data_IF_330744125982
#
_entry.id   IF_330744125982
#
_cell.length_a   1.000
_cell.length_b   1.000
_cell.length_c   1.000
_cell.angle_alpha   90.00
_cell.angle_beta   90.00
_cell.angle_gamma   90.00
#
_symmetry.space_group_name_H-M   'P 1'
#
loop_
_entity.id
_entity.type
_entity.pdbx_description
1 polymer ?
#
# COMPACT_ATOMS: atom_id res chain seq x y z
N UNK A 1 37.50 -11.16 -21.23
CA UNK A 1 36.72 -11.13 -20.64
C UNK A 1 35.49 -9.62 -20.61
N UNK A 2 36.44 -8.29 -20.69
CA UNK A 2 35.53 -7.20 -20.42
C UNK A 2 34.68 -7.32 -21.89
N UNK A 3 34.94 -7.40 -22.86
CA UNK A 3 33.57 -7.58 -23.79
C UNK A 3 32.25 -8.37 -23.82
N UNK A 4 32.54 -9.48 -23.47
CA UNK A 4 31.94 -10.63 -22.85
C UNK A 4 30.57 -9.71 -21.81
N UNK A 5 31.27 -8.94 -20.76
CA UNK A 5 30.63 -8.36 -19.76
C UNK A 5 30.11 -6.87 -20.17
N UNK A 6 30.40 -6.67 -20.95
CA UNK A 6 29.78 -5.02 -21.98
C UNK A 6 28.52 -5.79 -22.48
N UNK A 7 28.51 -6.91 -23.35
CA UNK A 7 27.41 -7.63 -23.95
C UNK A 7 26.47 -8.16 -22.90
N UNK A 8 26.99 -8.20 -21.71
CA UNK A 8 25.98 -9.20 -20.76
C UNK A 8 24.95 -7.89 -20.21
N UNK A 9 26.00 -6.88 -19.82
CA UNK A 9 25.53 -5.42 -19.12
C UNK A 9 24.17 -5.05 -20.17
N UNK A 10 24.51 -4.77 -21.83
CA UNK A 10 24.19 -4.21 -22.62
C UNK A 10 22.78 -5.02 -23.09
N UNK A 11 22.39 -6.50 -22.67
CA UNK A 11 21.55 -7.21 -23.52
C UNK A 11 20.44 -7.16 -21.66
N UNK A 12 20.72 -6.78 -20.69
CA UNK A 12 19.96 -6.52 -19.34
C UNK A 12 19.39 -4.86 -19.49
N UNK A 13 19.21 -4.14 -20.02
CA UNK A 13 19.52 -2.85 -20.44
C UNK A 13 17.98 -2.89 -20.04
N UNK A 14 16.64 -3.15 -21.08
CA UNK A 14 15.21 -3.23 -21.10
C UNK A 14 14.75 -3.46 -19.82
N UNK A 15 15.04 -4.35 -19.08
CA UNK A 15 14.40 -5.49 -17.93
C UNK A 15 15.33 -4.59 -16.69
N UNK A 16 16.24 -4.02 -16.88
CA UNK A 16 16.81 -3.01 -15.81
C UNK A 16 15.66 -1.73 -16.24
N UNK A 17 15.31 -1.44 -17.12
CA UNK A 17 14.56 0.31 -16.92
C UNK A 17 13.53 -0.22 -16.39
N UNK A 18 12.77 -1.27 -17.31
CA UNK A 18 11.04 -1.56 -16.95
C UNK A 18 11.32 -1.64 -15.08
N UNK A 19 12.24 -2.26 -14.65
CA UNK A 19 12.29 -2.86 -13.08
C UNK A 19 12.61 -0.97 -12.30
N UNK A 20 13.58 -0.52 -12.74
CA UNK A 20 13.41 1.13 -12.29
C UNK A 20 12.44 1.83 -12.52
N UNK A 21 11.36 1.85 -13.55
CA UNK A 21 10.32 2.80 -13.42
C UNK A 21 9.88 2.34 -12.66
N UNK A 22 9.67 1.39 -12.24
CA UNK A 22 8.25 0.73 -11.20
C UNK A 22 8.75 1.13 -9.81
N UNK A 23 10.07 0.73 -9.53
CA UNK A 23 11.16 1.56 -8.64
C UNK A 23 10.56 3.01 -8.31
N UNK A 24 10.56 3.76 -9.67
CA UNK A 24 10.40 5.50 -9.66
C UNK A 24 8.64 5.70 -9.21
N UNK A 25 7.99 4.96 -9.38
CA UNK A 25 6.36 5.06 -9.36
C UNK A 25 6.28 4.94 -8.14
N UNK A 26 6.90 4.57 -6.75
CA UNK A 26 7.13 4.76 -5.58
C UNK A 26 5.89 3.85 -4.60
N UNK A 27 5.11 3.90 -3.99
CA UNK A 27 4.00 3.13 -3.11
C UNK A 27 2.88 3.02 -3.87
N UNK A 28 2.19 3.84 -4.98
CA UNK A 28 1.64 3.57 -5.37
C UNK A 28 1.28 2.05 -6.38
N UNK A 29 2.52 1.55 -6.53
CA UNK A 29 2.43 0.35 -7.77
C UNK A 29 2.72 -1.17 -6.83
N UNK A 30 3.03 -1.01 -5.70
CA UNK A 30 3.16 -1.91 -4.96
C UNK A 30 2.67 -3.74 -5.01
N UNK A 31 1.37 -2.94 -4.83
CA UNK A 31 0.11 -4.07 -4.62
C UNK A 31 0.22 -4.19 -6.02
N UNK A 32 0.76 -4.09 -7.31
CA UNK A 32 0.84 -4.50 -8.71
C UNK A 32 1.73 -5.33 -9.43
N UNK A 33 3.06 -5.10 -8.30
CA UNK A 33 4.33 -5.57 -8.43
C UNK A 33 4.62 -6.84 -8.45
N UNK A 34 4.49 -8.23 -9.66
CA UNK A 34 4.91 -9.40 -9.52
C UNK A 34 6.92 -9.29 -10.48
N UNK A 35 7.09 -8.14 -10.13
CA UNK A 35 8.57 -7.87 -11.16
C UNK A 35 10.23 -8.59 -10.25
N UNK A 36 10.58 -9.49 -10.99
CA UNK A 36 11.14 -10.24 -10.73
C UNK A 36 12.80 -9.17 -10.33
N UNK A 37 13.11 -9.11 -9.05
CA UNK A 37 14.69 -8.19 -9.06
C UNK A 37 15.97 -8.27 -9.42
N UNK A 38 15.71 -9.70 -10.04
CA UNK A 38 16.85 -10.61 -10.38
C UNK A 38 17.93 -10.02 -11.36
N UNK A 39 17.31 -9.61 -12.34
CA UNK A 39 17.67 -8.50 -13.40
C UNK A 39 18.70 -7.40 -12.42
N UNK A 40 18.29 -6.91 -11.72
CA UNK A 40 18.82 -5.92 -11.33
C UNK A 40 20.28 -6.39 -10.23
N UNK A 41 20.12 -7.52 -9.66
CA UNK A 41 21.15 -7.91 -8.81
C UNK A 41 22.38 -8.41 -9.71
N UNK A 42 21.88 -8.96 -10.64
CA UNK A 42 23.17 -10.12 -11.35
C UNK A 42 23.82 -8.62 -12.19
N UNK A 43 23.67 -7.63 -12.48
CA UNK A 43 24.20 -6.48 -12.74
C UNK A 43 25.45 -5.96 -11.74
N UNK A 44 25.36 -6.38 -10.06
CA UNK A 44 26.36 -5.52 -9.38
C UNK A 44 27.90 -6.42 -9.48
N UNK A 45 27.78 -7.42 -9.85
CA UNK A 45 29.39 -8.02 -9.76
C UNK A 45 29.92 -7.76 -11.21
N UNK A 46 29.21 -7.68 -12.49
CA UNK A 46 29.79 -7.24 -13.92
C UNK A 46 30.34 -5.86 -13.96
N UNK A 47 29.73 -4.63 -13.47
CA UNK A 47 29.94 -3.66 -13.12
C UNK A 47 31.16 -3.27 -12.55
N UNK A 48 30.83 -3.97 -11.07
CA UNK A 48 32.32 -3.51 -10.73
C UNK A 48 33.33 -4.25 -11.14
N UNK A 49 33.17 -5.40 -11.73
CA UNK A 49 34.32 -6.00 -12.42
C UNK A 49 35.06 -4.90 -13.81
N UNK A 50 33.37 -4.38 -14.63
CA UNK A 50 34.31 -3.37 -15.76
C UNK A 50 35.15 -1.90 -15.06
N UNK A 51 34.32 -1.75 -13.81
CA UNK A 51 35.27 -0.59 -13.52
C UNK A 51 36.12 -0.99 -13.02
N UNK A 52 36.77 -1.91 -12.21
CA UNK A 52 37.71 -2.08 -11.69
C UNK A 52 38.96 -2.37 -12.77
N UNK A 53 38.92 -2.82 -14.31
CA UNK A 53 39.60 -3.37 -15.15
C UNK A 53 39.76 -1.53 -15.87
N UNK A 54 39.13 -0.75 -15.38
CA UNK A 54 38.68 0.64 -16.99
C UNK A 54 38.53 0.87 -17.91
N UNK A 55 37.00 0.03 -17.63
CA UNK A 55 35.97 -0.37 -19.51
C UNK A 55 35.51 0.63 -19.50
N UNK A 56 35.62 1.53 -20.22
CA UNK A 56 34.56 2.76 -20.02
C UNK A 56 33.34 1.90 -21.05
N UNK A 57 31.93 2.44 -20.65
CA UNK A 57 30.77 1.99 -21.90
C UNK A 57 29.56 2.77 -21.51
N UNK A 58 28.80 3.42 -22.59
CA UNK A 58 27.82 3.79 -22.28
C UNK A 58 26.84 3.16 -21.53
N UNK A 59 26.75 1.64 -21.95
CA UNK A 59 25.46 0.54 -20.73
C UNK A 59 26.41 0.70 -19.50
N UNK A 60 27.50 0.46 -19.28
CA UNK A 60 27.39 0.10 -17.61
C UNK A 60 27.94 1.73 -17.11
N UNK A 61 27.83 2.98 -17.80
CA UNK A 61 27.34 4.22 -17.04
C UNK A 61 25.94 4.72 -16.60
N UNK A 62 24.78 3.94 -17.78
CA UNK A 62 23.87 4.28 -17.44
C UNK A 62 23.16 3.05 -16.80
N UNK A 63 23.54 1.75 -16.12
CA UNK A 63 23.56 1.34 -15.41
C UNK A 63 24.18 1.86 -13.39
N UNK A 64 24.91 2.36 -13.84
CA UNK A 64 25.76 2.91 -12.54
C UNK A 64 24.77 4.53 -12.26
N UNK A 65 24.35 4.86 -13.18
CA UNK A 65 22.79 6.13 -12.97
C UNK A 65 22.14 5.32 -12.68
N UNK A 66 21.21 4.10 -12.73
CA UNK A 66 20.51 3.38 -12.19
C UNK A 66 20.37 3.37 -10.79
N UNK A 67 21.51 2.71 -10.63
CA UNK A 67 21.96 2.19 -9.01
C UNK A 67 21.68 3.74 -8.02
N UNK A 68 22.50 4.70 -8.68
CA UNK A 68 22.48 5.89 -8.50
C UNK A 68 21.06 6.65 -7.72
N UNK A 69 20.22 6.02 -8.82
CA UNK A 69 18.89 6.15 -8.51
C UNK A 69 17.89 5.86 -7.48
N UNK A 70 18.28 4.80 -7.52
CA UNK A 70 17.81 3.43 -6.47
C UNK A 70 18.09 4.68 -5.42
N UNK A 71 19.62 4.76 -5.17
CA UNK A 71 20.17 5.32 -3.63
C UNK A 71 19.92 6.60 -3.28
N UNK A 72 19.15 7.42 -4.02
CA UNK A 72 18.69 8.97 -3.66
C UNK A 72 17.51 9.04 -3.62
N UNK A 73 16.81 8.15 -4.60
CA UNK A 73 15.48 8.14 -4.09
C UNK A 73 15.80 7.01 -2.10
N UNK A 74 16.35 6.72 -1.82
CA UNK A 74 16.21 5.95 -0.42
C UNK A 74 16.56 7.05 0.93
N UNK A 75 17.24 7.81 0.44
CA UNK A 75 17.61 9.24 1.23
C UNK A 75 16.05 9.68 1.27
N UNK A 76 15.66 10.05 -0.06
CA UNK A 76 14.21 11.17 0.36
C UNK A 76 13.02 10.29 1.23
N UNK A 77 12.97 8.47 1.05
CA UNK A 77 12.09 7.73 1.66
C UNK A 77 12.55 8.05 3.11
N UNK A 78 13.28 8.01 3.44
CA UNK A 78 13.77 7.90 5.00
C UNK A 78 14.08 9.11 5.48
N UNK A 79 13.75 9.90 5.17
CA UNK A 79 13.57 11.41 5.60
C UNK A 79 12.13 11.70 5.44
N UNK A 80 11.62 10.83 4.68
CA UNK A 80 10.23 11.94 4.38
C UNK A 80 8.94 10.94 5.29
N UNK A 81 9.30 9.70 5.51
CA UNK A 81 8.38 8.61 6.28
C UNK A 81 9.42 8.09 7.19
N UNK A 82 8.73 8.06 8.91
CA UNK A 82 9.82 7.22 9.62
C UNK A 82 10.31 6.16 9.66
N UNK A 83 11.62 6.27 10.22
CA UNK A 83 12.36 5.30 9.78
C UNK A 83 11.20 3.45 9.98
N UNK A 84 12.17 2.74 9.18
CA UNK A 84 11.68 1.49 9.41
C UNK A 84 12.33 1.15 11.05
N UNK A 85 13.58 1.27 11.71
CA UNK A 85 13.33 1.54 12.87
C UNK A 85 12.43 2.45 13.94
N UNK A 86 11.60 2.92 13.26
CA UNK A 86 10.89 3.85 14.33
C UNK A 86 9.79 2.94 14.13
N UNK A 87 9.30 2.16 13.26
CA UNK A 87 7.85 1.29 13.45
C UNK A 87 8.56 0.32 14.18
N UNK A 88 9.71 -0.34 14.10
CA UNK A 88 10.16 -1.78 14.92
C UNK A 88 10.57 -1.53 16.23
N UNK A 89 11.10 0.07 16.57
CA UNK A 89 10.91 0.63 17.47
C UNK A 89 9.71 0.75 18.67
N UNK A 90 8.58 0.85 17.79
CA UNK A 90 7.20 1.37 18.38
C UNK A 90 7.13 -0.19 18.49
N UNK A 91 7.06 -1.41 17.75
CA UNK A 91 7.23 -2.74 17.50
C UNK A 91 7.76 -3.29 18.60
N UNK A 92 8.84 -3.03 19.72
CA UNK A 92 9.63 -3.06 20.85
C UNK A 92 10.16 -4.41 20.12
N UNK A 93 10.87 -4.32 18.74
CA UNK A 93 11.13 -5.39 18.43
C UNK A 93 12.83 -4.61 18.55
N UNK A 94 13.82 -5.76 19.11
CA UNK A 94 15.56 -5.55 19.96
C UNK A 94 15.87 -3.82 18.80
N UNK A 95 17.04 -3.27 19.79
CA UNK A 95 17.62 -2.49 19.22
C UNK A 95 18.61 -2.69 18.11
N UNK A 96 18.55 -4.16 18.02
CA UNK A 96 19.84 -4.76 16.49
C UNK A 96 18.98 -4.28 15.12
N UNK A 97 17.84 -3.95 15.07
CA UNK A 97 17.35 -3.61 13.83
C UNK A 97 18.09 -1.72 13.11
N UNK A 98 18.52 -1.12 14.19
CA UNK A 98 18.76 0.06 14.36
C UNK A 98 19.68 0.03 13.84
N UNK A 99 20.80 -0.82 13.24
CA UNK A 99 22.05 -1.19 13.17
C UNK A 99 21.93 -1.78 11.57
N UNK A 100 21.35 -2.59 11.40
CA UNK A 100 21.07 -3.25 9.93
C UNK A 100 20.86 -2.27 9.35
N UNK A 101 19.99 -1.42 9.42
CA UNK A 101 19.50 -0.37 8.03
C UNK A 101 20.36 0.55 7.56
N UNK A 102 21.55 0.80 8.75
CA UNK A 102 22.43 1.77 8.56
C UNK A 102 23.85 1.04 7.70
N UNK A 103 24.00 0.08 8.78
CA UNK A 103 24.87 -0.72 7.69
C UNK A 103 24.99 -1.52 6.47
N UNK A 104 24.07 -1.79 5.83
CA UNK A 104 23.29 -2.11 4.46
C UNK A 104 23.75 -0.48 3.79
N UNK A 105 23.22 0.38 4.20
CA UNK A 105 22.96 1.45 3.54
C UNK A 105 24.85 1.54 3.35
N UNK A 106 25.44 1.62 4.45
CA UNK A 106 26.59 2.69 4.31
C UNK A 106 27.79 1.32 3.44
N UNK A 107 27.23 -0.16 3.26
CA UNK A 107 28.15 -1.11 2.51
C UNK A 107 27.90 -0.48 1.12
N UNK A 108 26.83 -0.28 0.86
CA UNK A 108 25.91 0.14 -0.60
C UNK A 108 26.72 1.42 -1.04
N UNK A 109 26.54 2.23 0.10
CA UNK A 109 27.40 3.69 -0.51
C UNK A 109 29.16 3.43 -0.82
N UNK A 110 29.35 2.20 0.08
CA UNK A 110 31.40 2.16 -0.28
C UNK A 110 31.18 1.51 -1.78
N UNK A 111 30.21 0.52 -2.03
CA UNK A 111 30.30 -0.08 -3.50
C UNK A 111 30.16 0.82 -4.19
N UNK A 112 29.63 2.17 -4.23
CA UNK A 112 29.17 2.86 -5.17
C UNK A 112 30.16 3.64 -5.30
N UNK A 113 30.86 3.79 -3.88
CA UNK A 113 32.37 4.57 -4.28
C UNK A 113 33.23 3.90 -5.13
N UNK A 114 33.78 2.41 -5.77
CA UNK A 114 34.04 2.27 -6.43
C UNK A 114 33.81 2.49 -7.90
N UNK A 115 32.33 2.01 -8.43
CA UNK A 115 32.04 2.71 -9.23
C UNK A 115 32.37 4.35 -9.78
N UNK A 116 31.95 5.27 -9.01
CA UNK A 116 32.39 6.36 -8.76
C UNK A 116 34.03 7.06 -9.09
N UNK A 117 34.99 6.00 -8.78
CA UNK A 117 35.80 6.70 -8.03
C UNK A 117 36.67 6.71 -9.79
N UNK A 118 37.54 7.79 -9.98
CA UNK A 118 39.00 8.00 -11.29
C UNK A 118 39.65 6.49 -11.36
N UNK A 119 40.19 5.91 -12.04
CA UNK A 119 40.81 4.87 -12.14
C UNK A 119 41.96 4.59 -11.33
N UNK A 120 42.62 5.74 -10.70
CA UNK A 120 43.99 5.87 -9.85
C UNK A 120 43.60 5.34 -8.36
N UNK A 121 42.34 5.67 -8.07
CA UNK A 121 41.82 4.92 -6.92
C UNK A 121 40.69 4.05 -6.40
N UNK A 122 40.50 3.56 -7.72
CA UNK A 122 39.62 2.21 -7.43
C UNK A 122 40.00 1.13 -7.10
N UNK A 123 41.43 0.79 -6.83
CA UNK A 123 42.03 -0.50 -5.88
C UNK A 123 41.74 0.05 -4.46
N UNK A 124 41.92 1.22 -4.28
CA UNK A 124 41.86 1.85 -2.95
C UNK A 124 40.38 1.98 -1.92
N UNK A 125 39.68 2.01 -2.93
CA UNK A 125 37.75 2.01 -3.18
C UNK A 125 37.27 0.94 -2.61
N UNK A 126 38.20 -0.64 -3.44
CA UNK A 126 37.63 -1.74 -3.28
C UNK A 126 38.31 -2.31 -1.76
N UNK A 127 39.34 -2.16 -1.37
CA UNK A 127 39.90 -2.21 -0.32
C UNK A 127 39.05 -1.97 0.81
N UNK A 128 38.75 -0.33 0.88
CA UNK A 128 37.87 0.21 1.73
C UNK A 128 36.68 -0.27 1.79
N UNK A 129 36.21 -0.69 0.51
CA UNK A 129 34.63 -1.47 0.50
C UNK A 129 34.78 -3.00 0.99
N UNK A 130 35.90 -3.72 0.89
CA UNK A 130 36.27 -4.83 1.47
C UNK A 130 35.87 -4.77 3.00
N UNK A 131 37.12 -4.20 3.48
CA UNK A 131 37.21 -3.97 4.59
C UNK A 131 35.71 -4.08 5.82
N UNK A 132 34.92 -2.60 4.78
CA UNK A 132 34.32 -2.18 5.59
C UNK A 132 32.76 -2.91 5.64
N UNK A 133 32.85 -3.80 4.72
CA UNK A 133 31.72 -5.17 4.22
C UNK A 133 31.71 -5.85 5.37
N UNK A 134 32.79 -6.60 5.80
CA UNK A 134 32.79 -7.43 7.13
C UNK A 134 32.74 -6.63 8.50
N UNK A 135 33.14 -5.76 8.26
CA UNK A 135 33.53 -4.44 9.95
C UNK A 135 32.07 -4.21 10.46
N UNK A 136 31.39 -4.22 9.16
CA UNK A 136 29.52 -3.53 9.31
C UNK A 136 28.84 -4.55 9.52
N UNK A 137 29.29 -5.84 9.73
CA UNK A 137 28.18 -7.16 9.78
C UNK A 137 28.41 -8.04 8.37
N UNK A 138 28.36 -7.74 7.49
CA UNK A 138 29.05 -8.29 6.42
C UNK A 138 27.46 -8.61 5.84
N UNK A 139 27.19 -10.17 5.67
CA UNK A 139 25.42 -10.37 4.81
C UNK A 139 24.72 -10.68 6.22
N UNK A 140 25.11 -10.77 7.18
CA UNK A 140 24.34 -11.00 8.26
C UNK A 140 23.05 -9.80 8.35
N UNK A 141 23.46 -8.64 8.32
CA UNK A 141 22.41 -7.38 8.13
C UNK A 141 20.97 -7.86 7.20
N UNK A 142 21.63 -8.56 6.03
CA UNK A 142 20.37 -9.00 5.24
C UNK A 142 19.77 -9.98 5.65
N UNK A 143 20.27 -11.23 6.20
CA UNK A 143 20.13 -12.39 6.87
C UNK A 143 18.94 -11.47 8.01
N UNK A 144 19.36 -10.99 8.71
CA UNK A 144 18.17 -10.67 9.78
C UNK A 144 17.27 -9.53 9.43
N UNK A 145 17.23 -9.05 8.60
CA UNK A 145 16.15 -8.09 7.77
C UNK A 145 15.51 -9.20 7.11
N UNK A 146 15.97 -10.10 6.42
CA UNK A 146 14.72 -11.61 5.83
C UNK A 146 14.18 -11.99 6.91
N UNK A 147 14.79 -12.04 8.16
CA UNK A 147 14.01 -12.75 9.15
C UNK A 147 12.77 -11.88 9.83
N UNK A 148 13.36 -10.73 9.78
CA UNK A 148 12.23 -9.44 10.49
C UNK A 148 10.89 -9.55 9.90
N UNK A 149 11.33 -9.92 8.53
CA UNK A 149 10.01 -9.77 7.37
C UNK A 149 9.29 -11.13 7.72
N UNK A 150 10.09 -11.99 7.64
CA UNK A 150 9.65 -13.34 7.07
C UNK A 150 9.02 -14.33 8.55
N UNK A 151 9.52 -13.46 10.01
CA UNK A 151 9.12 -13.75 11.57
C UNK A 151 9.99 -14.82 11.74
N UNK A 152 10.98 -15.60 11.06
CA UNK A 152 12.30 -16.43 11.51
C UNK A 152 13.36 -15.45 12.64
N UNK A 153 12.46 -14.98 13.24
CA UNK A 153 12.78 -14.48 14.52
C UNK A 153 12.43 -14.52 15.90
N UNK A 154 13.33 -14.45 16.98
CA UNK A 154 13.10 -14.62 18.37
C UNK A 154 11.87 -14.42 18.79
N UNK A 155 11.02 -13.37 18.04
CA UNK A 155 9.31 -13.09 18.69
C UNK A 155 8.73 -14.09 17.88
N UNK A 156 8.96 -14.71 16.64
CA UNK A 156 8.13 -15.42 15.95
C UNK A 156 7.01 -14.38 15.05
N UNK A 157 7.08 -13.00 15.60
CA UNK A 157 6.14 -12.21 14.70
C UNK A 157 7.21 -11.35 13.83
N UNK A 158 6.36 -11.40 12.28
CA UNK A 158 6.84 -10.47 11.12
C UNK A 158 6.65 -8.64 11.57
N UNK A 159 7.75 -8.31 11.30
CA UNK A 159 7.97 -6.88 11.41
C UNK A 159 6.88 -5.91 10.95
N UNK A 160 6.04 -7.04 9.18
CA UNK A 160 5.13 -6.80 8.41
C UNK A 160 3.82 -6.60 9.16
N UNK A 161 3.95 -7.67 10.14
CA UNK A 161 2.48 -7.86 10.60
C UNK A 161 2.34 -7.65 11.43
N UNK A 162 2.97 -6.44 12.70
CA UNK A 162 3.26 -5.62 13.57
C UNK A 162 2.49 -4.03 13.27
N UNK A 163 3.10 -3.99 11.93
CA UNK A 163 3.02 -2.78 11.52
C UNK A 163 1.75 -2.30 10.95
N UNK A 164 1.40 -3.90 10.27
CA UNK A 164 -0.17 -3.77 9.92
C UNK A 164 -0.75 -3.25 10.61
N UNK A 165 -0.74 -4.08 11.77
CA UNK A 165 -1.91 -3.58 13.69
C UNK A 165 -1.56 -2.72 13.53
N UNK A 166 -0.60 -1.88 13.96
CA UNK A 166 -0.18 -0.98 14.61
C UNK A 166 -0.79 0.30 13.61
N UNK A 167 -0.67 0.45 12.75
CA UNK A 167 -0.86 1.27 11.82
C UNK A 167 -2.67 0.95 11.09
N UNK A 168 -3.50 -0.19 12.13
CA UNK A 168 -4.34 -0.16 11.74
C UNK A 168 -4.90 -0.32 10.28
N UNK A 169 -4.22 -1.08 9.57
CA UNK A 169 -4.76 -1.77 7.99
C UNK A 169 -4.39 -0.76 7.47
N UNK A 170 -3.90 0.40 7.72
CA UNK A 170 -3.43 1.10 6.60
C UNK A 170 -2.79 1.19 5.39
N UNK A 171 -3.50 0.68 4.69
CA UNK A 171 -2.99 0.35 2.87
C UNK A 171 -1.59 1.32 2.51
N UNK A 172 -1.96 2.12 2.31
CA UNK A 172 -1.03 3.21 1.84
C UNK A 172 0.88 3.36 2.73
N UNK A 173 0.17 3.32 4.19
CA UNK A 173 1.46 3.28 4.54
C UNK A 173 1.83 1.52 4.66
N UNK A 174 0.91 0.88 4.67
CA UNK A 174 2.27 -0.62 4.55
C UNK A 174 2.50 -0.48 3.31
N UNK A 175 2.06 0.01 1.82
CA UNK A 175 2.71 -0.13 0.52
C UNK A 175 4.51 0.50 0.82
N UNK A 176 4.18 1.92 1.31
CA UNK A 176 5.39 2.45 1.59
C UNK A 176 6.10 1.88 2.52
N UNK A 177 5.54 1.14 3.09
CA UNK A 177 7.06 1.00 4.30
C UNK A 177 7.17 -0.70 3.27
N UNK A 178 6.51 -1.61 2.69
CA UNK A 178 7.09 -2.47 1.79
C UNK A 178 7.93 -2.22 0.91
N UNK A 179 7.65 -0.84 0.17
CA UNK A 179 8.76 -0.02 -0.86
C UNK A 179 9.89 -0.20 -0.24
N UNK A 180 9.97 0.35 0.96
CA UNK A 180 11.28 0.68 1.56
C UNK A 180 12.05 -0.61 2.14
N UNK A 181 11.30 -1.46 2.56
CA UNK A 181 11.85 -2.88 2.40
C UNK A 181 12.42 -3.37 0.97
N UNK A 182 11.92 -3.88 0.35
CA UNK A 182 11.87 -3.88 -1.09
C UNK A 182 13.50 -3.25 -1.74
N UNK A 183 13.79 -1.80 -1.71
CA UNK A 183 14.57 -1.40 -1.34
C UNK A 183 15.99 -1.31 -0.95
N UNK A 184 16.10 -1.38 0.62
CA UNK A 184 17.05 -2.16 1.45
C UNK A 184 17.54 -3.00 1.42
N UNK A 185 16.56 -4.52 0.64
CA UNK A 185 17.07 -5.48 0.10
C UNK A 185 17.78 -5.53 -1.09
N UNK A 186 17.43 -4.80 -1.92
CA UNK A 186 17.87 -4.06 -3.31
C UNK A 186 19.69 -3.88 -2.99
N UNK A 187 19.64 -3.04 -2.09
CA UNK A 187 21.05 -2.07 -2.49
C UNK A 187 22.15 -3.16 -1.53
N UNK A 188 21.38 -3.91 -0.61
CA UNK A 188 22.29 -5.15 0.35
C UNK A 188 22.75 -5.82 -0.38
N UNK A 189 21.70 -6.34 -1.35
CA UNK A 189 22.20 -7.90 -1.97
C UNK A 189 23.24 -7.36 -3.10
N UNK A 190 23.30 -5.62 -3.58
CA UNK A 190 24.00 -5.20 -4.92
C UNK A 190 25.20 -5.27 -4.00
N UNK A 191 25.72 -4.96 -3.16
CA UNK A 191 26.55 -4.55 -2.06
C UNK A 191 27.08 -6.00 -1.94
N UNK A 192 26.05 -7.21 -1.62
CA UNK A 192 26.85 -8.50 -1.39
C UNK A 192 27.49 -9.03 -2.38
N UNK A 193 26.76 -9.05 -3.78
CA UNK A 193 27.35 -9.67 -4.90
C UNK A 193 28.48 -8.68 -5.49
N UNK A 194 28.73 -7.53 -4.77
CA UNK A 194 29.78 -6.79 -5.28
C UNK A 194 30.85 -7.37 -4.26
N UNK A 195 30.35 -7.75 -3.17
CA UNK A 195 31.92 -8.41 -1.95
C UNK A 195 32.05 -9.80 -2.45
N UNK A 196 30.69 -10.67 -2.62
CA UNK A 196 31.39 -11.91 -3.69
C UNK A 196 32.12 -11.74 -4.31
N UNK A 197 31.87 -11.00 -5.51
CA UNK A 197 32.46 -11.25 -6.67
C UNK A 197 34.26 -10.76 -5.95
N UNK A 198 34.14 -9.80 -5.29
CA UNK A 198 36.09 -9.08 -5.54
C UNK A 198 36.61 -9.42 -4.30
N UNK A 199 35.83 -10.96 -3.71
CA UNK A 199 36.82 -11.66 -2.65
C UNK A 199 36.90 -13.09 -3.71
N UNK A 200 36.80 -13.05 -5.12
CA UNK A 200 36.93 -14.12 -5.83
C UNK A 200 36.28 -15.64 -5.36
N UNK A 201 35.67 -15.43 -4.17
CA UNK A 201 35.23 -16.89 -3.91
C UNK A 201 34.57 -18.00 -4.57
N UNK A 202 33.96 -17.55 -5.65
CA UNK A 202 33.09 -18.52 -7.30
C UNK A 202 31.86 -18.48 -6.56
N UNK A 203 31.43 -17.78 -5.58
CA UNK A 203 30.02 -18.18 -5.33
C UNK A 203 29.14 -17.45 -5.65
N UNK A 204 29.02 -17.12 -6.77
CA UNK A 204 28.66 -15.29 -6.88
C UNK A 204 27.13 -16.37 -7.91
N UNK A 205 27.19 -16.98 -8.62
CA UNK A 205 26.06 -17.99 -8.98
C UNK A 205 24.84 -18.28 -7.70
N UNK A 206 25.14 -19.06 -6.82
CA UNK A 206 25.03 -19.94 -5.71
C UNK A 206 24.27 -18.59 -4.66
N UNK A 207 24.66 -17.62 -4.38
CA UNK A 207 24.65 -16.32 -3.64
C UNK A 207 23.23 -15.68 -4.24
N UNK A 208 23.28 -15.65 -6.11
CA UNK A 208 22.60 -14.99 -6.57
C UNK A 208 20.88 -15.87 -6.99
N UNK A 209 21.13 -17.37 -6.54
CA UNK A 209 20.04 -17.90 -6.40
C UNK A 209 19.61 -17.93 -5.15
N UNK A 210 19.85 -18.20 -4.18
CA UNK A 210 19.20 -18.11 -2.78
C UNK A 210 19.02 -16.67 -2.48
N UNK A 211 20.13 -15.60 -2.73
CA UNK A 211 18.55 -14.54 -2.61
C UNK A 211 17.42 -14.08 -3.38
N UNK A 212 17.57 -14.68 -4.74
CA UNK A 212 16.49 -14.90 -5.87
C UNK A 212 15.39 -15.69 -4.92
N UNK A 213 15.44 -16.29 -4.85
CA UNK A 213 14.65 -17.38 -3.46
C UNK A 213 13.97 -16.74 -2.64
N UNK A 214 14.66 -15.86 -1.81
CA UNK A 214 14.51 -15.78 -0.79
C UNK A 214 13.77 -14.29 -1.03
N UNK A 215 13.89 -13.35 -2.32
CA UNK A 215 13.23 -12.33 -2.36
C UNK A 215 11.79 -12.48 -3.13
N UNK A 216 11.53 -13.83 -3.52
CA UNK A 216 10.38 -14.63 -3.53
C UNK A 216 9.19 -14.71 -2.42
N UNK A 217 10.22 -14.99 -1.29
CA UNK A 217 9.19 -15.32 -0.33
C UNK A 217 8.82 -13.72 0.50
N UNK A 218 10.03 -12.73 0.59
CA UNK A 218 9.91 -11.19 0.86
C UNK A 218 8.59 -11.06 0.10
N UNK A 219 8.58 -10.79 -1.24
CA UNK A 219 7.31 -10.32 -1.93
C UNK A 219 6.43 -11.08 -1.42
N UNK A 220 6.27 -12.16 -1.17
CA UNK A 220 4.75 -13.33 -0.93
C UNK A 220 4.12 -12.50 0.10
N UNK A 221 5.23 -12.55 1.05
CA UNK A 221 4.60 -11.85 2.40
C UNK A 221 4.26 -10.07 2.46
N UNK A 222 5.02 -9.44 1.75
CA UNK A 222 4.65 -8.03 1.27
C UNK A 222 3.18 -8.05 0.60
N UNK A 223 3.20 -8.92 -0.24
CA UNK A 223 1.22 -8.76 -0.91
C UNK A 223 0.62 -9.35 -0.10
N UNK A 224 1.26 -10.49 0.56
CA UNK A 224 0.00 -11.01 1.69
C UNK A 224 -0.72 -9.75 2.56
N UNK A 225 0.09 -9.12 3.03
CA UNK A 225 0.09 -8.12 4.37
C UNK A 225 -0.94 -7.01 3.48
N UNK A 226 -0.50 -6.81 2.33
CA UNK A 226 -1.43 -5.38 0.91
C UNK A 226 -3.05 -5.77 0.75
N UNK A 227 -2.98 -6.99 1.02
CA UNK A 227 -3.92 -7.78 0.25
C UNK A 227 -5.29 -7.96 1.75
N UNK A 228 -4.57 -8.16 2.52
CA UNK A 228 -5.24 -8.43 4.07
C UNK A 228 -6.19 -6.67 4.52
N UNK A 229 -4.97 -5.57 4.25
CA UNK A 229 -5.64 -4.21 4.09
C UNK A 229 -6.91 -4.52 3.11
N UNK A 230 -6.82 -4.84 2.04
CA UNK A 230 -8.00 -4.39 0.77
C UNK A 230 -8.74 -5.34 0.88
N UNK A 231 -8.88 -6.80 1.33
CA UNK A 231 -9.71 -7.39 1.95
C UNK A 231 -10.36 -7.33 3.12
N UNK A 232 -9.70 -6.97 4.35
CA UNK A 232 -10.58 -6.76 5.49
C UNK A 232 -10.98 -5.22 5.40
N UNK A 233 -10.87 -4.26 4.56
CA UNK A 233 -11.12 -2.22 4.60
C UNK A 233 -12.41 -2.60 5.16
N UNK A 234 -13.79 -3.15 5.26
CA UNK A 234 -14.76 -2.91 5.20
C UNK A 234 -15.24 -3.13 7.06
N UNK A 235 -14.63 -3.79 7.29
CA UNK A 235 -14.23 -4.11 8.83
C UNK A 235 -13.48 -3.34 9.65
N UNK A 236 -12.24 -2.97 8.82
CA UNK A 236 -11.32 -1.97 9.50
C UNK A 236 -12.49 -0.30 9.74
N UNK A 237 -12.73 0.02 8.36
CA UNK A 237 -13.89 1.11 8.14
C UNK A 237 -14.98 1.40 9.54
N UNK A 238 -15.67 0.11 9.79
CA UNK A 238 -16.41 0.03 10.44
C UNK A 238 -16.26 0.75 11.78
N UNK A 239 -15.23 0.02 12.38
CA UNK A 239 -14.13 0.03 13.42
C UNK A 239 -14.15 1.46 13.33
N UNK A 240 -13.01 1.74 12.31
CA UNK A 240 -12.94 3.28 12.88
C UNK A 240 -13.68 4.49 12.76
N UNK A 241 -14.81 3.79 12.20
CA UNK A 241 -16.17 5.16 12.14
C UNK A 241 -16.98 4.37 13.70
N UNK A 242 -16.95 3.47 14.13
CA UNK A 242 -17.26 3.42 15.52
C UNK A 242 -16.62 4.30 16.32
N UNK A 243 -15.00 4.12 16.43
CA UNK A 243 -14.42 4.93 17.26
C UNK A 243 -14.56 6.40 16.81
N UNK A 244 -14.77 6.83 15.39
CA UNK A 244 -14.83 8.24 15.84
C UNK A 244 -15.81 8.80 16.23
N UNK A 245 -16.71 8.10 15.63
CA UNK A 245 -18.41 8.57 16.35
C UNK A 245 -18.10 8.47 17.26
N UNK A 246 -18.11 8.20 18.27
CA UNK A 246 -17.96 7.98 20.07
C UNK A 246 -16.81 8.84 20.35
N UNK A 247 -15.88 9.24 19.76
CA UNK A 247 -14.97 10.69 20.19
C UNK A 247 -15.48 11.93 20.04
N UNK A 248 -16.79 11.95 18.59
CA UNK A 248 -16.70 13.19 18.50
C UNK A 248 -18.58 13.62 18.40
N UNK A 249 -18.95 12.74 20.01
CA UNK A 249 -20.26 13.24 20.07
C UNK A 249 -21.09 14.42 20.01
N UNK A 250 -20.41 15.58 19.92
CA UNK A 250 -21.11 17.10 20.03
C UNK A 250 -21.04 17.56 18.45
N UNK A 251 -20.95 16.99 17.73
CA UNK A 251 -21.25 17.33 15.95
C UNK A 251 -22.77 17.16 15.66
N UNK A 252 -22.81 17.98 14.57
CA UNK A 252 -23.94 17.70 14.28
C UNK A 252 -24.38 16.80 13.31
N UNK A 253 -25.83 15.76 12.44
CA UNK A 253 -25.54 14.62 12.05
C UNK A 253 -24.55 15.40 10.59
N UNK A 254 -25.08 16.71 10.34
CA UNK A 254 -24.14 16.82 8.59
C UNK A 254 -22.47 16.81 8.69
N UNK A 255 -21.96 17.52 9.82
CA UNK A 255 -20.58 17.88 10.28
C UNK A 255 -20.04 16.58 10.60
N UNK A 256 -20.94 15.33 11.01
CA UNK A 256 -20.50 14.08 11.53
C UNK A 256 -19.95 13.38 10.36
N UNK A 257 -21.33 13.33 9.25
CA UNK A 257 -21.59 12.98 7.78
C UNK A 257 -20.29 13.27 7.06
N UNK A 258 -20.04 14.38 6.76
CA UNK A 258 -18.77 15.52 6.44
C UNK A 258 -17.84 14.97 7.06
N UNK A 259 -17.12 14.76 7.94
CA UNK A 259 -15.89 14.04 9.10
C UNK A 259 -15.30 12.76 8.50
N UNK A 260 -16.56 11.95 9.07
CA UNK A 260 -16.58 10.63 8.68
C UNK A 260 -15.99 10.09 6.98
N UNK A 261 -16.89 11.00 6.09
CA UNK A 261 -16.50 10.81 4.39
C UNK A 261 -15.16 11.00 4.56
N UNK A 262 -14.58 12.28 4.84
CA UNK A 262 -13.34 13.18 4.57
C UNK A 262 -11.95 11.74 5.56
N UNK A 263 -12.33 10.87 6.78
CA UNK A 263 -11.99 9.95 7.52
C UNK A 263 -11.30 8.81 5.92
N UNK A 264 -12.77 8.80 5.92
CA UNK A 264 -12.82 7.11 5.08
C UNK A 264 -12.37 7.51 3.77
N UNK A 265 -12.62 8.67 3.06
CA UNK A 265 -11.73 8.65 1.73
C UNK A 265 -10.26 9.17 1.84
N UNK A 266 -9.92 9.62 3.04
CA UNK A 266 -8.36 9.70 3.00
C UNK A 266 -7.15 8.57 3.69
N UNK A 267 -8.04 7.24 4.67
CA UNK A 267 -7.71 6.09 4.76
C UNK A 267 -7.61 5.09 3.67
N UNK A 268 -9.15 5.12 2.90
CA UNK A 268 -9.21 3.53 2.09
C UNK A 268 -9.42 4.79 0.45
N UNK A 269 -8.38 5.37 0.33
CA UNK A 269 -8.42 6.29 -1.16
C UNK A 269 -9.42 5.09 -2.54
N UNK A 270 -9.19 4.08 -2.22
CA UNK A 270 -9.70 3.37 -3.19
C UNK A 270 -11.33 2.63 -3.34
N UNK A 271 -11.84 3.54 -2.63
CA UNK A 271 -12.85 3.25 -2.20
C UNK A 271 -14.02 4.30 -2.07
N UNK A 272 -14.92 4.40 -2.80
CA UNK A 272 -15.85 5.24 -3.00
C UNK A 272 -16.74 4.98 -1.79
N UNK A 273 -17.28 6.33 -1.09
CA UNK A 273 -18.08 6.01 0.25
C UNK A 273 -19.72 6.93 0.22
N UNK A 274 -20.39 6.29 0.94
CA UNK A 274 -21.75 7.50 1.13
C UNK A 274 -22.08 6.87 2.55
N UNK A 275 -22.36 7.98 3.09
CA UNK A 275 -22.84 8.20 4.66
C UNK A 275 -24.18 8.68 4.80
N UNK A 276 -24.76 8.02 5.43
CA UNK A 276 -25.91 8.83 6.14
C UNK A 276 -26.30 8.96 7.38
N UNK A 277 -26.62 10.38 7.86
CA UNK A 277 -27.17 10.20 9.68
C UNK A 277 -28.48 10.38 9.67
N UNK A 278 -28.80 9.73 10.40
CA UNK A 278 -30.82 10.60 10.77
C UNK A 278 -31.30 9.51 12.05
N UNK A 279 -32.11 10.23 12.71
CA UNK A 279 -32.58 9.65 14.24
C UNK A 279 -33.90 8.86 13.75
N UNK A 280 -34.08 7.95 15.02
CA UNK A 280 -35.25 7.30 14.81
C UNK A 280 -36.93 8.43 15.03
N UNK A 281 -37.99 7.99 14.66
CA UNK A 281 -38.80 8.80 14.58
C UNK A 281 -38.96 8.84 15.74
N UNK A 282 -39.65 9.47 16.48
CA UNK A 282 -40.68 9.78 18.00
C UNK A 282 -42.15 9.97 17.22
N UNK A 283 -42.72 9.85 18.62
CA UNK A 283 -44.18 9.64 19.10
C UNK A 283 -45.24 8.69 18.82
N UNK A 284 -46.86 8.54 19.04
CA UNK A 284 -47.17 7.52 18.99
C UNK A 284 -47.88 7.81 17.43
N UNK A 285 -47.67 7.61 16.44
CA UNK A 285 -47.78 7.84 15.37
C UNK A 285 -46.41 7.41 14.35
N UNK A 286 -45.41 6.86 15.46
CA UNK A 286 -44.15 6.88 14.49
C UNK A 286 -43.92 6.15 13.79
N UNK A 287 -43.66 5.53 12.14
CA UNK A 287 -43.69 4.38 11.72
C UNK A 287 -42.90 3.49 12.36
N UNK A 288 -43.26 2.32 12.44
CA UNK A 288 -42.55 0.84 12.64
C UNK A 288 -41.21 0.55 11.56
N UNK A 289 -41.09 1.08 10.57
CA UNK A 289 -40.29 0.86 9.14
C UNK A 289 -40.40 2.47 8.69
N UNK A 290 -38.92 3.25 8.86
CA UNK A 290 -38.72 4.20 8.66
C UNK A 290 -37.70 4.66 7.64
N UNK A 291 -36.65 3.25 7.31
CA UNK A 291 -35.52 2.79 6.76
C UNK A 291 -35.59 1.31 5.92
N UNK A 292 -34.95 1.15 5.06
CA UNK A 292 -34.62 0.06 4.06
C UNK A 292 -33.34 -0.20 3.87
N UNK A 293 -32.33 -0.66 4.34
CA UNK A 293 -31.41 -0.60 3.26
C UNK A 293 -31.04 -2.32 2.91
N UNK A 294 -31.32 -2.67 1.23
CA UNK A 294 -30.83 -3.44 0.48
C UNK A 294 -29.56 -3.86 -0.43
N UNK A 295 -29.34 -4.42 -0.51
CA UNK A 295 -27.79 -5.21 -1.61
C UNK A 295 -26.76 -5.70 -0.81
N UNK A 296 -25.57 -5.22 -1.14
CA UNK A 296 -23.57 -5.58 0.01
C UNK A 296 -23.29 -4.17 0.33
N UNK A 297 -22.08 -4.53 0.65
CA UNK A 297 -21.19 -3.46 1.04
C UNK A 297 -21.93 -2.01 1.32
N UNK A 298 -22.18 -2.31 2.80
CA UNK A 298 -22.65 -1.49 3.79
C UNK A 298 -22.60 -2.22 5.26
N UNK A 299 -22.63 -1.31 5.87
CA UNK A 299 -22.41 -1.24 7.15
C UNK A 299 -23.18 -0.35 8.35
N UNK A 300 -23.57 -0.63 9.89
CA UNK A 300 -24.30 0.17 10.37
C UNK A 300 -23.29 0.59 11.78
N UNK A 301 -23.04 1.79 11.70
CA UNK A 301 -22.05 2.21 12.53
C UNK A 301 -23.14 2.34 14.23
N UNK A 302 -22.62 1.67 15.19
CA UNK A 302 -23.12 1.91 16.49
C UNK A 302 -22.97 3.82 17.11
N UNK A 303 -23.88 4.21 17.57
CA UNK A 303 -23.46 5.46 18.30
C UNK A 303 -23.82 5.19 20.12
N UNK A 304 -23.36 6.27 20.44
CA UNK A 304 -24.42 6.28 22.16
C UNK A 304 -25.63 6.34 22.67
N UNK A 305 -25.84 7.46 21.69
CA UNK A 305 -27.58 7.29 21.20
C UNK A 305 -27.82 6.55 20.27
N UNK A 306 -28.95 5.85 20.71
CA UNK A 306 -29.09 4.32 20.50
C UNK A 306 -30.28 4.95 19.35
N UNK A 307 -30.45 6.07 19.47
CA UNK A 307 -31.64 7.16 18.34
C UNK A 307 -30.97 7.37 17.01
N UNK A 308 -29.84 7.66 17.09
CA UNK A 308 -28.87 8.10 16.11
C UNK A 308 -28.58 6.76 15.23
N UNK A 309 -29.16 6.96 13.80
CA UNK A 309 -28.63 5.99 12.67
C UNK A 309 -27.92 6.46 12.23
N UNK A 310 -26.81 5.53 11.79
CA UNK A 310 -25.48 5.86 10.96
C UNK A 310 -25.37 4.90 9.89
N UNK A 311 -25.38 5.08 8.60
CA UNK A 311 -25.67 4.39 7.85
C UNK A 311 -24.60 4.40 6.54
N UNK A 312 -23.22 3.77 6.66
CA UNK A 312 -22.39 3.88 5.35
C UNK A 312 -22.03 2.48 4.50
N UNK A 313 -22.07 3.13 3.63
CA UNK A 313 -22.28 2.50 2.15
C UNK A 313 -20.94 2.77 1.83
N UNK A 314 -20.31 1.94 0.41
CA UNK A 314 -19.15 1.73 -0.08
C UNK A 314 -19.52 1.16 -1.23
N UNK A 315 -18.58 1.72 -2.20
CA UNK A 315 -17.93 0.30 -3.79
C UNK A 315 -16.28 0.93 -3.93
N UNK A 316 -15.97 -0.18 -3.89
CA UNK A 316 -14.00 -0.16 -4.57
C UNK A 316 -14.12 -0.09 -6.14
N UNK A 317 -15.03 -0.81 -7.08
CA UNK A 317 -15.02 -0.60 -8.19
C UNK A 317 -17.08 -0.41 -9.26
N UNK A 318 -17.01 1.38 -8.58
CA UNK A 318 -18.59 1.66 -9.12
C UNK A 318 -18.68 2.22 -10.47
N UNK A 319 -20.15 1.50 -10.76
CA UNK A 319 -20.29 1.19 -12.39
C UNK A 319 -21.36 3.01 -12.60
N UNK A 320 -21.41 3.39 -13.75
CA UNK A 320 -22.54 4.05 -14.20
C UNK A 320 -23.39 3.61 -13.88
N UNK A 321 -24.54 4.65 -12.84
CA UNK A 321 -25.95 4.45 -12.93
C UNK A 321 -26.91 5.04 -14.05
N UNK A 322 -28.34 4.29 -14.32
CA UNK A 322 -28.93 5.18 -15.11
C UNK A 322 -29.64 5.92 -14.10
N UNK A 323 -29.84 7.26 -14.06
CA UNK A 323 -30.90 7.55 -12.91
C UNK A 323 -32.08 8.10 -13.36
N UNK A 324 -32.33 7.92 -15.19
CA UNK A 324 -33.48 8.30 -15.82
C UNK A 324 -34.29 7.60 -15.51
N UNK A 325 -33.76 5.85 -15.15
CA UNK A 325 -34.56 4.24 -15.02
C UNK A 325 -34.69 4.53 -13.70
N UNK A 326 -33.89 5.41 -12.57
CA UNK A 326 -34.50 4.94 -11.12
C UNK A 326 -35.56 5.82 -10.96
N UNK A 327 -35.50 7.54 -11.77
CA UNK A 327 -36.76 7.87 -11.24
C UNK A 327 -37.79 7.81 -12.11
N UNK A 328 -37.89 7.04 -12.81
CA UNK A 328 -39.06 6.74 -13.58
C UNK A 328 -39.32 5.40 -13.06
N UNK A 329 -38.85 4.71 -12.44
CA UNK A 329 -39.20 3.51 -11.44
C UNK A 329 -40.05 3.87 -10.09
N UNK A 330 -39.41 5.23 -9.98
CA UNK A 330 -39.70 5.55 -8.69
C UNK A 330 -41.28 6.25 -8.53
N UNK A 331 -41.11 6.89 -9.91
CA UNK A 331 -42.60 7.89 -10.34
C UNK A 331 -43.65 6.77 -10.91
N UNK A 332 -43.54 5.72 -10.98
CA UNK A 332 -44.35 4.60 -11.32
C UNK A 332 -44.99 3.84 -10.31
N UNK A 333 -44.37 4.20 -9.29
CA UNK A 333 -44.78 3.41 -7.81
C UNK A 333 -46.37 4.36 -7.53
N UNK A 334 -47.54 3.21 -7.38
CA UNK A 334 -48.73 4.14 -7.21
C UNK A 334 -48.58 4.19 -5.44
N UNK A 335 -48.25 3.70 -4.79
CA UNK A 335 -48.09 3.74 -3.33
C UNK A 335 -46.28 3.77 -2.80
N UNK A 336 -45.39 5.16 -3.01
CA UNK A 336 -43.90 4.73 -2.48
C UNK A 336 -44.30 4.78 -0.50
N UNK A 337 -43.55 3.05 -0.54
CA UNK A 337 -43.00 2.92 0.54
C UNK A 337 -41.75 2.46 0.81
N UNK A 338 -41.11 2.55 1.93
CA UNK A 338 -39.34 2.89 2.06
C UNK A 338 -39.31 1.48 1.63
N UNK A 339 -39.65 0.57 2.07
CA UNK A 339 -39.49 -1.20 2.22
C UNK A 339 -39.66 -1.09 0.45
N UNK A 340 -41.09 -1.22 0.15
CA UNK A 340 -41.26 -1.27 -1.56
C UNK A 340 -40.46 -0.81 -2.69
N UNK A 341 -39.87 0.45 -2.22
CA UNK A 341 -38.63 1.30 -3.27
C UNK A 341 -37.89 0.68 -3.25
N UNK A 342 -37.12 0.37 -2.24
CA UNK A 342 -35.76 -0.45 -1.86
C UNK A 342 -35.49 -1.57 -2.86
N UNK A 343 -36.61 -2.37 -2.68
CA UNK A 343 -36.65 -3.95 -2.92
C UNK A 343 -36.85 -3.44 -4.06
N UNK A 344 -37.80 -3.07 -5.36
CA UNK A 344 -38.51 -3.06 -5.97
C UNK A 344 -37.05 -2.29 -6.96
N UNK A 345 -36.24 -1.28 -6.43
CA UNK A 345 -34.88 -0.64 -7.55
C UNK A 345 -33.79 -1.81 -7.05
N UNK A 346 -33.85 -2.57 -5.74
CA UNK A 346 -32.52 -3.48 -5.90
C UNK A 346 -33.36 -4.89 -7.15
N UNK A 347 -33.92 -5.11 -6.97
CA UNK A 347 -34.52 -6.31 -7.46
C UNK A 347 -34.52 -5.56 -9.60
N UNK A 348 -34.65 -4.52 -9.59
CA UNK A 348 -34.83 -4.29 -11.47
C UNK A 348 -33.84 -3.64 -11.65
N UNK A 349 -32.31 -2.95 -11.55
CA UNK A 349 -31.60 -2.29 -11.57
C UNK A 349 -30.84 -3.72 -12.18
N UNK A 350 -30.15 -3.27 -12.66
CA UNK A 350 -29.10 -4.63 -13.30
C UNK A 350 -27.55 -4.33 -12.43
N UNK A 351 -27.30 -5.76 -12.47
CA UNK A 351 -25.79 -5.84 -11.38
C UNK A 351 -25.93 -5.54 -9.96
N UNK A 352 -24.98 -5.68 -8.88
CA UNK A 352 -25.11 -5.93 -7.73
C UNK A 352 -25.10 -4.29 -7.49
N UNK A 353 -26.53 -3.70 -6.93
CA UNK A 353 -26.57 -2.59 -6.95
C UNK A 353 -26.96 -2.05 -4.83
N UNK A 354 -26.19 -1.41 -4.41
CA UNK A 354 -26.64 -1.02 -2.62
C UNK A 354 -27.73 -0.06 -2.89
N UNK A 355 -29.09 -0.38 -2.50
CA UNK A 355 -30.09 0.96 -1.98
C UNK A 355 -30.25 1.17 -1.00
N UNK A 356 -30.45 2.36 -0.81
CA UNK A 356 -31.16 2.58 0.66
C UNK A 356 -32.37 3.57 0.64
N UNK A 357 -33.49 3.36 1.05
CA UNK A 357 -34.57 4.69 1.13
C UNK A 357 -34.52 4.49 2.73
N UNK A 358 -34.75 6.13 3.08
CA UNK A 358 -34.98 6.64 4.29
C UNK A 358 -36.47 7.16 4.18
N UNK A 359 -37.01 7.52 5.36
CA UNK A 359 -38.08 8.30 5.59
C UNK A 359 -37.37 9.63 5.65
N UNK A 360 -38.12 11.10 4.42
CA UNK A 360 -37.41 12.49 4.87
C UNK A 360 -37.70 13.01 6.27
N UNK A 361 -36.99 13.22 7.22
CA UNK A 361 -36.74 14.32 8.07
C UNK A 361 -36.06 15.41 8.05
N UNK A 362 -35.94 16.40 8.76
CA UNK A 362 -35.29 17.51 9.05
C UNK A 362 -33.49 17.17 9.68
N UNK A 363 -33.44 16.00 10.14
CA UNK A 363 -32.40 15.21 10.90
C UNK A 363 -31.76 14.93 10.10
N UNK A 364 -31.97 14.48 8.70
CA UNK A 364 -31.33 13.26 7.96
C UNK A 364 -30.46 14.12 6.89
N UNK A 365 -29.23 13.60 7.24
CA UNK A 365 -27.69 14.24 6.83
C UNK A 365 -27.58 13.29 5.67
N UNK A 366 -26.58 13.63 4.67
CA UNK A 366 -25.90 12.77 3.63
C UNK A 366 -24.59 13.38 3.38
N UNK A 367 -23.72 12.52 2.99
CA UNK A 367 -22.28 13.06 2.21
C UNK A 367 -21.66 11.94 1.32
N UNK A 368 -21.25 12.12 0.72
CA UNK A 368 -20.28 11.12 -0.45
C UNK A 368 -19.15 11.13 -1.06
N UNK A 369 -18.71 10.51 -1.73
CA UNK A 369 -17.39 10.32 -2.40
C UNK A 369 -17.59 10.14 -4.15
N UNK A 370 -18.44 9.85 -4.43
CA UNK A 370 -18.87 9.50 -5.57
C UNK A 370 -19.30 10.32 -6.46
N UNK A 371 -18.68 10.61 -7.67
CA UNK A 371 -18.92 11.42 -8.98
C UNK A 371 -20.64 11.34 -9.04
N UNK A 372 -20.65 12.25 -9.63
CA UNK A 372 -22.10 12.55 -10.30
C UNK A 372 -23.21 11.28 -10.73
N UNK A 373 -22.04 11.12 -11.55
CA UNK A 373 -22.51 9.32 -12.84
C UNK A 373 -22.83 8.37 -11.70
N UNK A 374 -22.00 8.40 -10.91
CA UNK A 374 -22.09 6.93 -10.14
C UNK A 374 -22.91 6.62 -9.20
N UNK A 375 -23.61 7.54 -8.29
CA UNK A 375 -24.53 7.93 -6.87
C UNK A 375 -25.77 8.62 -7.55
N UNK A 376 -26.86 7.85 -7.07
CA UNK A 376 -28.14 8.81 -6.86
C UNK A 376 -28.17 9.08 -5.51
N UNK A 377 -28.91 10.23 -5.06
CA UNK A 377 -29.30 10.58 -4.12
C UNK A 377 -30.23 11.85 -4.38
N UNK A 378 -31.14 11.74 -4.26
CA UNK A 378 -32.43 12.57 -4.43
C UNK A 378 -33.83 11.84 -3.33
N UNK A 379 -34.64 12.86 -3.16
CA UNK A 379 -36.27 13.16 -2.56
C UNK A 379 -37.00 12.83 -3.24
N UNK A 380 -38.14 11.91 -2.61
CA UNK A 380 -39.21 11.57 -3.67
C UNK A 380 -40.66 11.86 -2.84
N UNK A 381 -41.41 13.17 -2.57
CA UNK A 381 -42.49 12.97 -1.48
C UNK A 381 -41.61 13.29 -0.30
N UNK A 382 -41.81 11.82 0.67
CA UNK A 382 -41.84 11.39 2.25
C UNK A 382 -40.37 10.74 1.84
N UNK A 383 -39.55 10.48 0.95
CA UNK A 383 -38.51 9.53 0.96
C UNK A 383 -37.26 9.63 0.42
N UNK A 384 -36.29 9.68 1.27
CA UNK A 384 -34.97 9.71 0.80
C UNK A 384 -34.31 8.80 -0.13
N UNK A 385 -33.92 8.21 -1.42
CA UNK A 385 -33.35 7.71 -1.79
C UNK A 385 -31.81 7.69 -2.22
N UNK A 386 -31.08 6.46 -1.97
CA UNK A 386 -29.79 6.12 -2.39
C UNK A 386 -29.47 5.30 -3.28
N UNK A 387 -29.19 5.03 -4.18
CA UNK A 387 -28.01 4.41 -4.99
C UNK A 387 -26.66 4.40 -5.65
N UNK A 388 -26.04 3.07 -5.48
CA UNK A 388 -24.46 3.06 -6.09
C UNK A 388 -24.84 1.46 -6.50
N UNK A 389 -23.91 1.79 -7.43
CA UNK A 389 -23.10 0.13 -7.20
C UNK A 389 -22.11 -0.71 -6.01
N UNK A 390 -22.37 -1.62 -5.89
CA UNK A 390 -21.80 -2.32 -4.64
C UNK A 390 -20.71 -2.60 -4.78
#
# INVERSE_FOLDING_TARGET
MAANLQKLVAGKKDMVETVMEVFEQGAEVVASMAGDLFPIFSLAAPLVKLALDNVESKEAAFMTDQFKKVRERLEVVSEQNQRINDEIKKSGVDAAYFSVEENISNQFRKYMDILNAKPKFREVKKKTFLEHFVKSGGDKNLHTLYNAVTGENFSGESVLAITLNYNEKSRRVMEEFCARLKKLFCIGIIALMGYTVLKDSGDEEEILGEWGEKMKDVQGKMHAVIEDCIVSFPKQAETDCRRFVRDHSEMTNQQLADAIIDQLKNKFDWVYWSVRIFKTPKGMFAPKVFHCPTGQSRFKVSASDEKLNIMVSYSASPEPIDKVRIQALIMSQKKSSVVGVAEMLFETLPGSSMVHTVKTSRDLACTWSFSPELHYWDEHDKLSVCVHSA
#
